data_IF_693799270279
#
_entry.id   IF_693799270279
#
_cell.length_a   1.000
_cell.length_b   1.000
_cell.length_c   1.000
_cell.angle_alpha   90.00
_cell.angle_beta   90.00
_cell.angle_gamma   90.00
#
_symmetry.space_group_name_H-M   'P 1'
#
loop_
_entity.id
_entity.type
_entity.pdbx_description
1 polymer ?
#
# COMPACT_ATOMS: atom_id res chain seq x y z
N UNK A 1 3.03 -2.88 19.73
CA UNK A 1 3.68 -1.81 19.80
C UNK A 1 3.74 -1.08 18.42
N UNK A 2 3.63 0.30 18.03
CA UNK A 2 3.20 0.82 16.93
C UNK A 2 4.10 0.95 16.21
N UNK A 3 3.76 0.92 14.67
CA UNK A 3 4.81 0.59 13.70
C UNK A 3 4.64 1.72 12.53
N UNK A 4 3.67 2.60 13.02
CA UNK A 4 3.38 4.06 12.05
C UNK A 4 2.77 4.57 13.71
N UNK A 5 2.99 5.64 13.73
CA UNK A 5 2.65 7.12 14.89
C UNK A 5 2.63 8.29 13.63
N UNK A 6 1.71 8.52 13.27
CA UNK A 6 1.75 10.23 12.77
C UNK A 6 0.67 11.00 13.79
N UNK A 7 1.56 12.39 13.82
CA UNK A 7 0.60 13.47 14.77
C UNK A 7 0.75 14.94 13.76
N UNK A 8 -0.63 14.99 13.73
CA UNK A 8 -0.87 16.80 13.80
C UNK A 8 -0.48 16.76 12.43
N UNK A 9 -0.80 15.64 11.52
CA UNK A 9 -0.23 15.72 10.03
C UNK A 9 -1.44 16.66 9.17
N UNK A 10 -1.04 17.64 8.81
CA UNK A 10 -1.84 18.87 7.42
C UNK A 10 -0.80 18.74 6.21
N UNK A 11 -1.83 19.22 5.02
CA UNK A 11 -1.11 18.77 3.53
C UNK A 11 -1.97 19.57 2.84
N UNK A 12 -1.54 20.67 2.51
CA UNK A 12 -1.74 21.69 1.88
C UNK A 12 -1.19 21.51 0.34
N UNK A 13 -2.18 22.13 -0.76
CA UNK A 13 -1.46 22.25 -2.33
C UNK A 13 -1.99 23.54 -2.55
N UNK A 14 -1.09 24.38 -3.10
CA UNK A 14 -1.19 25.51 -4.26
C UNK A 14 -0.44 26.45 -3.20
N UNK A 15 -0.93 27.74 -3.78
CA UNK A 15 -0.09 29.07 -3.24
C UNK A 15 -1.10 30.05 -3.07
N UNK A 16 -1.23 31.11 -2.29
CA UNK A 16 -1.99 31.85 -2.10
C UNK A 16 -3.64 32.07 -1.88
N UNK A 17 -4.11 32.55 -2.54
CA UNK A 17 -5.76 32.71 -3.17
C UNK A 17 -6.36 30.56 -3.75
N UNK A 18 -5.22 30.13 -4.28
CA UNK A 18 -5.40 28.81 -4.63
C UNK A 18 -5.37 27.71 -3.36
N UNK A 19 -4.99 28.32 -2.33
CA UNK A 19 -4.70 27.27 -1.11
C UNK A 19 -5.75 25.97 -0.95
N UNK A 20 -5.26 24.88 -0.99
CA UNK A 20 -6.13 23.91 -0.77
C UNK A 20 -5.63 22.94 0.19
N UNK A 21 -6.41 22.95 1.44
CA UNK A 21 -6.01 22.26 2.48
C UNK A 21 -6.70 20.96 2.71
N UNK A 22 -5.92 20.04 2.53
CA UNK A 22 -6.46 18.39 1.97
C UNK A 22 -6.14 17.72 3.36
N UNK A 23 -5.48 18.03 4.05
CA UNK A 23 -5.24 17.09 5.58
C UNK A 23 -5.30 17.75 6.57
N UNK A 24 -5.99 18.17 7.42
CA UNK A 24 -6.43 19.11 8.70
C UNK A 24 -5.89 18.73 10.20
N UNK A 25 -4.59 18.41 10.18
CA UNK A 25 -4.34 17.69 11.54
C UNK A 25 -4.70 16.30 12.13
N UNK A 26 -4.15 15.41 11.42
CA UNK A 26 -4.53 14.01 11.33
C UNK A 26 -3.94 13.06 12.41
N UNK A 27 -3.97 12.67 13.27
CA UNK A 27 -3.38 11.71 14.29
C UNK A 27 -3.56 10.07 13.15
N UNK A 28 -2.77 9.10 13.23
CA UNK A 28 -2.74 8.03 13.68
C UNK A 28 -1.75 7.14 13.71
N UNK A 29 -2.83 5.91 14.78
CA UNK A 29 -1.29 5.58 14.96
C UNK A 29 -1.91 3.90 14.57
N UNK A 30 -0.60 2.99 14.14
CA UNK A 30 -0.85 1.19 13.61
C UNK A 30 0.00 0.86 14.19
N UNK A 31 -0.81 -0.15 14.99
CA UNK A 31 0.59 -1.72 15.95
C UNK A 31 0.96 -2.52 14.91
N UNK A 32 1.81 -2.72 14.79
CA UNK A 32 2.41 -3.72 13.83
C UNK A 32 1.81 -5.24 14.16
N UNK A 33 1.50 -5.53 13.02
CA UNK A 33 0.59 -6.72 12.62
C UNK A 33 -0.98 -6.74 12.04
N UNK A 34 -0.83 -5.01 12.48
CA UNK A 34 -2.62 -4.66 12.46
C UNK A 34 -2.89 -4.75 11.00
N UNK A 35 -4.24 -4.79 10.41
CA UNK A 35 -4.92 -4.36 8.87
C UNK A 35 -6.02 -3.01 9.90
N UNK A 36 -5.39 -2.11 9.29
CA UNK A 36 -6.37 -0.75 9.25
C UNK A 36 -6.66 -0.26 7.92
N UNK A 37 -8.18 -0.82 7.95
CA UNK A 37 -8.55 0.19 6.60
C UNK A 37 -9.39 1.82 6.53
N UNK A 38 -8.79 2.49 5.48
CA UNK A 38 -9.33 3.92 5.61
C UNK A 38 -10.33 4.06 4.68
N UNK A 39 -11.43 4.22 5.11
CA UNK A 39 -12.70 4.40 4.54
C UNK A 39 -13.29 6.25 4.76
N UNK A 40 -13.92 6.44 3.40
CA UNK A 40 -14.19 7.68 2.98
C UNK A 40 -14.94 8.26 1.72
N UNK A 41 -15.59 8.98 1.64
CA UNK A 41 -16.09 9.43 0.50
C UNK A 41 -14.93 9.71 -0.79
N UNK A 42 -14.80 9.91 -2.08
CA UNK A 42 -13.86 10.61 -2.85
C UNK A 42 -13.38 11.95 -2.64
N UNK A 43 -12.42 12.58 -2.23
CA UNK A 43 -11.86 13.60 -1.79
C UNK A 43 -12.04 14.04 -0.64
N UNK A 44 -12.05 12.88 0.22
CA UNK A 44 -11.75 13.26 1.79
C UNK A 44 -10.06 13.36 2.08
N UNK A 45 -9.10 13.15 1.29
CA UNK A 45 -7.88 12.89 1.42
C UNK A 45 -7.17 12.03 1.90
N UNK A 46 -8.44 10.47 1.60
CA UNK A 46 -7.41 8.94 2.47
C UNK A 46 -6.51 8.48 1.74
N UNK A 47 -6.30 8.60 -0.01
CA UNK A 47 -4.68 8.62 -0.68
C UNK A 47 -4.00 9.29 -0.59
N UNK A 48 -3.84 10.63 -0.35
CA UNK A 48 -3.13 11.58 -0.03
C UNK A 48 -2.70 11.31 1.50
N UNK A 49 -3.34 11.07 2.94
CA UNK A 49 -2.88 10.36 3.70
C UNK A 49 -1.66 9.01 3.74
N UNK A 50 -2.15 8.41 2.90
CA UNK A 50 -1.21 6.97 2.54
C UNK A 50 -0.40 7.22 1.98
N UNK A 51 -0.36 8.47 0.76
CA UNK A 51 0.86 8.84 0.53
C UNK A 51 2.32 9.32 1.42
N UNK A 52 1.53 10.14 2.60
CA UNK A 52 2.24 10.76 3.72
C UNK A 52 3.34 9.22 4.43
N UNK A 53 2.01 8.76 4.81
CA UNK A 53 2.39 7.24 5.55
C UNK A 53 3.39 6.38 4.68
N UNK A 54 3.40 6.28 4.02
CA UNK A 54 3.97 5.33 2.78
C UNK A 54 5.28 5.93 1.80
N UNK A 55 5.68 7.20 2.48
CA UNK A 55 7.19 8.31 2.05
C UNK A 55 6.98 8.17 0.48
N UNK A 56 5.61 8.33 0.07
CA UNK A 56 5.53 9.09 -1.44
C UNK A 56 5.39 10.10 -1.25
N UNK A 57 4.77 10.98 -0.31
CA UNK A 57 4.81 12.57 -0.41
C UNK A 57 4.91 12.90 0.84
N UNK A 58 5.45 14.26 1.30
CA UNK A 58 5.48 14.90 2.54
C UNK A 58 4.55 15.98 2.86
N UNK A 59 4.03 15.65 4.13
CA UNK A 59 3.28 16.33 4.66
C UNK A 59 3.98 18.20 4.92
N UNK A 60 3.00 19.00 5.00
CA UNK A 60 2.95 20.39 5.23
C UNK A 60 3.39 20.63 6.51
N UNK A 61 2.84 19.99 7.77
CA UNK A 61 2.70 19.85 9.16
C UNK A 61 2.54 18.77 9.56
N UNK A 62 3.25 18.23 10.89
CA UNK A 62 3.29 17.33 11.34
C UNK A 62 4.45 16.56 11.88
N UNK A 63 4.27 15.25 12.43
CA UNK A 63 5.51 14.14 12.38
C UNK A 63 4.66 12.94 12.24
N UNK A 64 5.83 12.14 11.42
CA UNK A 64 5.46 11.11 10.97
C UNK A 64 6.73 9.68 11.17
N UNK A 65 6.72 8.98 12.19
CA UNK A 65 7.40 7.73 12.55
C UNK A 65 7.00 6.55 12.16
N UNK A 66 7.57 5.85 11.07
CA UNK A 66 7.56 4.25 10.38
C UNK A 66 8.80 3.88 11.00
N UNK A 67 8.37 2.81 11.28
CA UNK A 67 9.52 1.64 11.75
C UNK A 67 10.20 2.04 12.28
N UNK A 68 9.76 3.04 13.44
CA UNK A 68 11.00 3.90 14.24
C UNK A 68 11.51 4.61 14.11
N UNK A 69 11.45 5.01 12.59
CA UNK A 69 12.18 6.03 11.33
C UNK A 69 11.22 7.30 11.62
N UNK A 70 11.81 8.32 11.82
CA UNK A 70 11.74 9.98 11.48
C UNK A 70 11.55 10.36 9.87
N UNK A 71 10.27 9.91 9.30
CA UNK A 71 10.44 10.05 7.46
C UNK A 71 10.73 11.08 7.22
N UNK A 72 10.29 12.26 7.90
CA UNK A 72 10.40 13.78 7.78
C UNK A 72 11.57 14.30 7.37
N UNK A 73 12.45 13.79 8.48
CA UNK A 73 13.98 13.93 8.25
C UNK A 73 15.28 13.22 7.36
N UNK A 74 14.46 12.24 6.37
CA UNK A 74 15.23 11.78 5.51
C UNK A 74 15.09 12.01 4.49
N UNK A 75 16.87 12.29 3.52
CA UNK A 75 17.21 13.06 2.55
C UNK A 75 16.05 11.95 1.47
N UNK A 76 16.28 12.78 -0.06
CA UNK A 76 15.52 12.27 -1.20
C UNK A 76 16.09 10.45 -1.45
N UNK A 77 17.16 10.45 -0.90
CA UNK A 77 17.94 8.87 -1.10
C UNK A 77 17.84 8.26 0.00
N UNK A 78 17.73 8.87 1.25
CA UNK A 78 17.00 8.10 2.33
C UNK A 78 15.65 7.43 2.28
N UNK A 79 14.63 8.34 1.77
CA UNK A 79 13.18 7.88 1.31
C UNK A 79 13.04 7.13 0.36
N UNK A 80 14.04 6.84 -1.18
CA UNK A 80 14.06 5.76 -1.64
C UNK A 80 14.36 4.52 -1.09
N UNK A 81 15.48 4.83 -0.23
CA UNK A 81 15.72 3.41 -0.03
C UNK A 81 14.85 2.86 0.97
N UNK A 82 14.68 3.22 2.31
CA UNK A 82 12.78 3.40 2.92
C UNK A 82 12.82 3.07 2.45
N UNK A 83 11.25 3.27 1.37
CA UNK A 83 10.58 3.03 0.37
C UNK A 83 10.77 1.56 0.11
N UNK A 84 12.11 1.08 -0.69
CA UNK A 84 12.34 0.20 -1.15
C UNK A 84 12.39 -0.93 -0.20
N UNK A 85 13.28 -0.60 0.96
CA UNK A 85 13.32 -1.81 1.89
C UNK A 85 12.45 -2.22 3.07
N UNK A 86 11.12 -1.19 3.84
CA UNK A 86 10.42 -1.43 4.47
C UNK A 86 9.12 -1.46 4.29
N UNK A 87 9.08 -0.97 3.01
CA UNK A 87 7.31 -1.01 2.47
C UNK A 87 6.82 -1.67 1.30
N UNK A 88 5.68 -2.61 1.38
CA UNK A 88 5.31 -2.65 0.01
C UNK A 88 4.05 -1.76 -0.37
N UNK A 89 4.09 -1.70 -1.70
CA UNK A 89 2.77 -0.86 -2.52
C UNK A 89 1.77 -1.39 -3.51
N UNK A 90 0.89 -1.74 -3.15
CA UNK A 90 -0.14 -2.03 -4.54
C UNK A 90 -1.51 -0.60 -4.65
N UNK A 91 -0.91 -0.58 -6.37
CA UNK A 91 -1.22 0.69 -6.68
C UNK A 91 -2.90 0.35 -6.95
N UNK A 92 -4.00 1.03 -7.07
CA UNK A 92 -5.19 1.43 -7.66
C UNK A 92 -5.31 1.09 -9.25
N UNK A 93 -4.13 1.28 -9.96
CA UNK A 93 -4.01 1.14 -11.83
C UNK A 93 -2.99 0.08 -11.79
N UNK A 94 -2.86 -0.59 -10.75
CA UNK A 94 -1.36 -2.54 -11.36
C UNK A 94 -0.06 -1.56 -11.05
N UNK A 95 0.20 -0.35 -11.95
CA UNK A 95 1.53 0.19 -11.92
C UNK A 95 2.45 -0.99 -12.06
N UNK A 96 2.21 -1.88 -13.18
CA UNK A 96 3.18 -2.57 -13.81
C UNK A 96 3.88 -1.83 -14.78
N UNK A 97 5.42 -2.25 -15.05
CA UNK A 97 5.79 -2.10 -16.03
C UNK A 97 5.26 -2.80 -17.33
N UNK A 98 5.10 -1.91 -18.17
CA UNK A 98 4.49 -2.80 -19.54
C UNK A 98 5.11 -3.55 -20.35
N UNK A 99 6.47 -3.38 -20.47
CA UNK A 99 7.39 -4.14 -21.78
C UNK A 99 8.21 -5.34 -20.56
N UNK A 100 7.91 -5.62 -19.33
CA UNK A 100 8.48 -6.13 -18.41
C UNK A 100 7.65 -7.27 -18.40
N UNK A 101 7.96 -8.48 -18.33
CA UNK A 101 7.08 -9.91 -17.83
C UNK A 101 6.81 -10.04 -16.64
N UNK A 102 5.50 -10.73 -15.72
CA UNK A 102 4.87 -10.81 -14.80
C UNK A 102 6.31 -11.07 -13.94
N UNK A 103 7.16 -12.24 -14.23
CA UNK A 103 8.56 -12.41 -13.90
C UNK A 103 9.05 -11.14 -13.11
N UNK A 104 9.53 -10.45 -14.12
CA UNK A 104 10.58 -9.44 -14.32
C UNK A 104 10.14 -8.43 -13.67
N UNK A 105 8.46 -7.95 -13.61
CA UNK A 105 7.85 -6.40 -12.53
C UNK A 105 8.08 -6.96 -11.28
N UNK A 106 8.01 -8.45 -10.59
CA UNK A 106 8.21 -8.94 -9.30
C UNK A 106 8.97 -8.86 -9.02
N UNK A 107 10.17 -9.53 -9.98
CA UNK A 107 12.03 -9.16 -9.66
C UNK A 107 12.15 -8.08 -9.27
N UNK A 108 11.91 -6.94 -9.75
CA UNK A 108 12.37 -5.43 -10.22
C UNK A 108 12.77 -5.08 -8.50
N UNK A 109 11.93 -4.61 -7.71
CA UNK A 109 12.71 -4.61 -6.26
C UNK A 109 13.13 -5.38 -5.86
N UNK A 110 13.83 -6.80 -5.84
CA UNK A 110 14.21 -7.52 -5.82
C UNK A 110 15.97 -6.78 -5.85
N UNK A 111 15.56 -7.02 -7.18
CA UNK A 111 17.28 -6.35 -8.04
C UNK A 111 17.72 -5.56 -7.53
N UNK A 112 16.92 -4.57 -7.40
CA UNK A 112 17.42 -3.20 -6.87
C UNK A 112 17.31 -3.02 -5.22
N UNK A 113 17.06 -4.07 -4.18
CA UNK A 113 17.76 -4.73 -3.18
C UNK A 113 18.97 -5.04 -3.44
N UNK A 114 19.69 -5.67 -4.56
CA UNK A 114 20.97 -5.76 -4.73
C UNK A 114 20.92 -7.67 -4.68
N UNK A 115 19.56 -8.30 -5.11
CA UNK A 115 19.40 -9.47 -4.99
C UNK A 115 19.80 -10.05 -6.42
N UNK A 116 20.66 -10.98 -6.69
CA UNK A 116 21.54 -11.66 -7.77
C UNK A 116 19.93 -12.35 -8.55
N UNK A 117 20.52 -12.22 -10.03
CA UNK A 117 19.02 -12.90 -10.51
C UNK A 117 18.86 -13.75 -10.22
N UNK A 118 19.15 -15.24 -10.16
CA UNK A 118 18.58 -16.43 -9.99
C UNK A 118 17.87 -16.90 -8.61
N UNK A 119 18.33 -15.48 -7.35
CA UNK A 119 17.22 -15.43 -5.93
C UNK A 119 16.38 -14.47 -6.20
N UNK A 120 16.49 -13.22 -6.65
CA UNK A 120 15.89 -12.48 -7.49
C UNK A 120 14.31 -13.44 -8.03
N UNK A 121 14.49 -14.06 -9.35
CA UNK A 121 13.81 -14.91 -9.88
C UNK A 121 12.62 -16.09 -9.28
N UNK A 122 14.08 -16.72 -8.12
CA UNK A 122 13.32 -17.76 -7.23
C UNK A 122 12.47 -17.02 -6.40
N UNK A 123 12.35 -16.06 -6.04
CA UNK A 123 11.39 -15.28 -5.06
C UNK A 123 10.53 -15.06 -5.36
N UNK A 124 10.72 -13.79 -6.90
CA UNK A 124 9.38 -13.83 -7.75
C UNK A 124 8.16 -14.79 -8.05
N UNK A 125 9.01 -15.93 -8.52
CA UNK A 125 8.15 -17.16 -8.74
C UNK A 125 7.51 -17.68 -7.56
N UNK A 126 7.68 -17.54 -6.13
CA UNK A 126 7.69 -18.04 -5.55
C UNK A 126 6.10 -17.27 -4.94
N UNK A 127 6.21 -15.39 -5.32
CA UNK A 127 5.55 -14.81 -5.28
C UNK A 127 4.01 -14.68 -5.68
N UNK A 128 4.23 -15.24 -7.22
CA UNK A 128 3.59 -14.92 -7.92
C UNK A 128 2.66 -16.62 -8.13
N UNK A 129 3.18 -17.35 -7.44
CA UNK A 129 2.60 -18.71 -7.41
C UNK A 129 1.60 -18.42 -5.49
N UNK A 130 2.17 -17.89 -4.97
CA UNK A 130 1.34 -17.36 -4.06
C UNK A 130 0.09 -16.51 -3.68
N UNK A 131 0.26 -16.04 -5.08
CA UNK A 131 -1.13 -15.36 -5.50
C UNK A 131 -1.91 -16.46 -6.68
N UNK A 132 -1.51 -17.64 -6.85
CA UNK A 132 -2.65 -18.25 -7.86
C UNK A 132 -2.14 -17.53 -9.17
N UNK A 133 -0.99 -17.68 -9.37
CA UNK A 133 -0.71 -16.85 -10.87
C UNK A 133 0.32 -17.85 -11.30
N UNK A 134 0.31 -19.34 -11.08
CA UNK A 134 1.20 -20.27 -11.91
C UNK A 134 1.37 -20.84 -13.08
N UNK A 135 2.49 -20.80 -13.63
CA UNK A 135 2.23 -20.54 -15.42
C UNK A 135 2.52 -19.51 -15.95
N UNK A 136 1.73 -18.04 -15.25
CA UNK A 136 1.44 -17.13 -15.88
C UNK A 136 3.20 -15.76 -15.71
N UNK A 137 4.07 -16.67 -15.95
CA UNK A 137 5.93 -15.68 -15.16
C UNK A 137 6.26 -14.85 -16.61
N UNK A 138 5.71 -15.52 -17.85
CA UNK A 138 6.30 -14.84 -18.96
C UNK A 138 5.64 -13.94 -19.50
N UNK A 139 4.08 -14.14 -18.98
CA UNK A 139 3.02 -13.35 -19.76
C UNK A 139 3.54 -11.43 -19.45
N UNK A 140 3.11 -10.84 -20.34
CA UNK A 140 3.46 -8.78 -20.27
C UNK A 140 2.15 -8.97 -19.78
N UNK A 141 1.86 -7.63 -19.28
CA UNK A 141 0.49 -7.09 -18.59
C UNK A 141 -0.71 -7.12 -19.79
N UNK A 142 -0.35 -6.74 -20.75
CA UNK A 142 -1.57 -6.30 -21.74
C UNK A 142 -2.17 -7.90 -21.96
N UNK A 143 -1.69 -9.45 -21.49
CA UNK A 143 -2.04 -10.34 -21.87
C UNK A 143 -2.74 -10.89 -20.89
N UNK A 144 -2.78 -10.20 -19.54
CA UNK A 144 -3.41 -10.51 -18.25
C UNK A 144 -4.75 -9.65 -18.07
N UNK A 145 -5.56 -10.60 -17.71
CA UNK A 145 -7.11 -9.40 -16.80
C UNK A 145 -6.55 -8.51 -16.04
N UNK A 146 -7.63 -7.35 -15.74
CA UNK A 146 -6.98 -6.61 -14.53
C UNK A 146 -7.04 -7.13 -12.93
N UNK A 147 -7.73 -8.17 -12.73
CA UNK A 147 -7.47 -9.01 -11.57
C UNK A 147 -6.16 -9.70 -11.20
N UNK A 148 -5.76 -10.30 -13.04
CA UNK A 148 -4.29 -11.10 -13.11
C UNK A 148 -3.29 -9.86 -12.62
N UNK A 149 -3.57 -8.90 -13.49
CA UNK A 149 -2.63 -7.78 -13.14
C UNK A 149 -2.52 -7.47 -11.14
N UNK A 150 -3.90 -7.34 -11.35
CA UNK A 150 -3.85 -6.68 -9.27
C UNK A 150 -2.71 -7.81 -8.82
N UNK A 151 -3.30 -8.81 -9.31
CA UNK A 151 -2.51 -10.01 -8.17
C UNK A 151 -0.89 -10.13 -8.17
N UNK A 152 -0.40 -9.91 -9.95
CA UNK A 152 0.96 -9.84 -9.78
C UNK A 152 1.28 -8.20 -8.98
N UNK A 153 0.32 -7.36 -9.16
CA UNK A 153 1.08 -6.33 -8.31
C UNK A 153 0.89 -6.33 -6.36
N UNK A 154 0.26 -7.14 -6.36
CA UNK A 154 0.46 -7.59 -4.75
C UNK A 154 1.80 -8.55 -4.87
N UNK A 155 1.61 -9.53 -5.68
CA UNK A 155 3.28 -10.17 -5.60
C UNK A 155 3.86 -9.74 -5.25
N UNK A 156 4.36 -8.46 -6.55
CA UNK A 156 5.30 -7.58 -6.46
C UNK A 156 5.63 -6.71 -5.08
N UNK A 157 4.60 -6.59 -4.37
CA UNK A 157 4.70 -5.79 -3.39
C UNK A 157 4.80 -6.84 -1.83
N UNK A 158 4.78 -8.04 -1.72
CA UNK A 158 4.84 -9.01 -0.77
C UNK A 158 6.50 -9.58 -1.31
N UNK A 159 6.75 -10.09 -2.27
CA UNK A 159 7.91 -10.69 -2.83
C UNK A 159 9.07 -10.16 -1.81
N UNK A 160 9.44 -9.28 -1.32
CA UNK A 160 10.49 -8.41 -0.76
C UNK A 160 10.39 -8.76 0.53
N UNK A 161 8.90 -9.58 0.99
CA UNK A 161 8.93 -9.30 2.81
C UNK A 161 8.81 -7.67 2.97
N UNK A 162 7.61 -6.85 2.96
CA UNK A 162 8.32 -5.23 3.59
C UNK A 162 7.59 -6.09 4.95
N UNK A 163 8.13 -4.39 5.69
CA UNK A 163 7.32 -4.34 6.92
C UNK A 163 5.69 -4.16 7.35
N UNK A 164 5.58 -3.14 5.96
CA UNK A 164 4.00 -2.33 6.14
C UNK A 164 3.86 -2.79 4.41
N UNK A 165 2.50 -3.06 4.32
CA UNK A 165 1.83 -3.15 2.45
C UNK A 165 1.02 -1.96 2.72
N UNK A 166 0.75 -1.07 2.06
CA UNK A 166 -0.25 -0.43 1.59
C UNK A 166 -0.90 -0.63 0.27
N UNK A 167 -1.77 -0.42 0.27
CA UNK A 167 -2.91 -0.97 -0.91
C UNK A 167 -4.05 -0.16 -1.00
N UNK A 168 -4.19 1.00 -1.63
CA UNK A 168 -4.93 2.25 -2.50
C UNK A 168 -5.88 1.66 -3.47
N UNK A 169 -6.93 1.78 -2.94
CA UNK A 169 -8.44 1.03 -3.97
C UNK A 169 -7.86 0.12 -4.37
N UNK A 170 -7.49 -0.88 -3.96
CA UNK A 170 -6.98 -2.12 -4.43
C UNK A 170 -7.86 -3.30 -5.31
N UNK A 171 -9.18 -3.00 -5.62
CA UNK A 171 -10.64 -3.37 -6.22
C UNK A 171 -11.06 -2.54 -6.98
N UNK A 172 -10.85 -1.21 -7.25
CA UNK A 172 -11.63 -0.20 -8.00
C UNK A 172 -11.58 -0.45 -9.72
N UNK A 173 -11.11 -1.27 -9.97
CA UNK A 173 -10.97 -1.50 -11.46
C UNK A 173 -11.20 -2.92 -11.83
N UNK A 174 -11.73 -3.85 -10.67
CA UNK A 174 -12.28 -4.86 -10.68
C UNK A 174 -13.45 -5.32 -10.96
N UNK A 175 -13.92 -6.67 -11.25
CA UNK A 175 -15.54 -7.60 -10.77
C UNK A 175 -15.11 -7.57 -9.74
N UNK A 176 -16.68 -7.81 -9.18
CA UNK A 176 -17.12 -8.11 -7.60
C UNK A 176 -15.95 -9.12 -7.42
N UNK A 177 -15.87 -10.69 -8.42
CA UNK A 177 -15.31 -11.57 -8.28
C UNK A 177 -13.76 -11.11 -7.68
N UNK A 178 -12.65 -10.93 -8.63
CA UNK A 178 -11.77 -10.75 -8.37
C UNK A 178 -11.50 -9.96 -7.62
N UNK A 179 -12.22 -8.80 -7.20
CA UNK A 179 -12.02 -7.86 -5.87
C UNK A 179 -12.10 -8.63 -4.85
N UNK A 180 -12.92 -9.35 -4.66
CA UNK A 180 -13.19 -10.59 -3.44
C UNK A 180 -11.34 -11.46 -3.19
N UNK A 181 -11.29 -12.26 -4.27
CA UNK A 181 -10.22 -12.54 -4.49
C UNK A 181 -8.76 -12.09 -3.81
N UNK A 182 -8.72 -10.46 -4.52
CA UNK A 182 -7.70 -9.44 -4.22
C UNK A 182 -7.52 -8.96 -2.48
N UNK A 183 -8.78 -8.73 -1.90
CA UNK A 183 -8.97 -9.14 -0.25
C UNK A 183 -8.71 -10.00 0.15
N UNK A 184 -8.91 -11.14 0.28
CA UNK A 184 -8.60 -12.50 0.34
C UNK A 184 -6.93 -12.45 0.67
N UNK A 185 -6.25 -12.36 -0.94
CA UNK A 185 -4.87 -12.46 -0.99
C UNK A 185 -4.38 -11.37 0.20
N UNK A 186 -4.57 -10.38 0.70
CA UNK A 186 -4.21 -9.05 1.27
C UNK A 186 -5.05 -9.69 2.68
N UNK A 187 -5.93 -10.45 2.90
CA UNK A 187 -6.59 -10.50 3.78
C UNK A 187 -4.98 -11.94 4.40
N UNK A 188 -4.96 -12.79 3.10
CA UNK A 188 -4.02 -14.17 3.96
C UNK A 188 -2.61 -12.88 4.30
N UNK A 189 -2.44 -12.18 3.95
CA UNK A 189 -0.96 -11.72 3.98
C UNK A 189 -0.96 -11.15 5.15
N UNK A 190 -1.78 -10.53 5.93
CA UNK A 190 -1.77 -9.96 6.99
C UNK A 190 -1.55 -11.36 7.87
N UNK A 191 -2.58 -12.29 7.85
CA UNK A 191 -3.47 -13.14 8.80
C UNK A 191 -2.17 -14.42 8.94
N UNK A 192 -1.40 -14.77 7.99
CA UNK A 192 -0.46 -15.83 7.69
C UNK A 192 1.02 -15.15 8.07
N UNK A 193 1.31 -14.08 7.44
CA UNK A 193 2.77 -13.44 7.46
C UNK A 193 2.66 -12.75 9.04
N UNK A 194 1.81 -12.28 9.64
CA UNK A 194 2.08 -11.08 10.37
C UNK A 194 2.00 -10.04 9.78
N UNK A 195 1.97 -9.38 8.47
CA UNK A 195 2.07 -8.40 7.91
C UNK A 195 1.17 -7.56 8.06
N UNK A 196 1.80 -6.22 8.87
CA UNK A 196 1.10 -4.93 8.70
C UNK A 196 0.58 -4.45 7.81
N UNK A 197 -0.87 -4.34 7.38
CA UNK A 197 -1.60 -3.74 6.47
C UNK A 197 -2.45 -2.22 6.24
N UNK A 198 -2.38 -1.20 5.81
CA UNK A 198 -2.98 0.00 5.48
C UNK A 198 -3.64 -0.40 4.15
N UNK A 199 -5.09 0.12 4.35
CA UNK A 199 -5.88 -0.26 3.12
C UNK A 199 -6.81 1.11 3.10
N UNK A 200 -6.71 1.85 1.94
CA UNK A 200 -7.60 2.65 1.25
C UNK A 200 -8.62 2.10 0.44
N UNK A 201 -10.29 2.20 1.19
CA UNK A 201 -10.80 1.55 0.70
C UNK A 201 -12.65 2.31 0.20
N UNK A 202 -13.78 2.17 -0.64
CA UNK A 202 -14.72 3.10 -0.22
C UNK A 202 -15.80 1.65 -0.20
N UNK A 203 -15.59 0.96 -0.19
CA UNK A 203 -16.22 -0.58 -0.42
C UNK A 203 -16.24 -0.93 1.55
N UNK A 204 -17.18 -1.14 1.65
CA UNK A 204 -17.50 -1.34 3.55
C UNK A 204 -17.76 -3.06 3.19
N UNK A 205 -17.98 -3.59 2.52
CA UNK A 205 -17.82 -5.16 2.11
C UNK A 205 -16.25 -5.29 2.38
N UNK A 206 -15.29 -4.89 1.47
CA UNK A 206 -13.84 -5.14 1.80
C UNK A 206 -12.82 -4.95 2.85
N UNK A 207 -13.67 -4.04 3.85
CA UNK A 207 -13.31 -3.86 5.27
C UNK A 207 -13.83 -4.88 6.35
N UNK A 208 -14.60 -5.71 5.82
CA UNK A 208 -14.81 -6.48 6.87
C UNK A 208 -13.80 -7.50 7.17
N UNK A 209 -12.60 -7.58 6.96
CA UNK A 209 -11.58 -8.84 6.99
C UNK A 209 -10.27 -8.09 7.79
N UNK A 210 -10.70 -6.60 8.23
CA UNK A 210 -9.78 -5.51 9.14
C UNK A 210 -9.95 -5.92 10.33
N UNK A 211 -9.07 -5.02 11.13
CA UNK A 211 -8.97 -4.95 12.74
C UNK A 211 -10.06 -4.26 12.66
N UNK A 212 -9.11 -2.55 12.21
CA UNK A 212 -9.91 -1.26 12.73
C UNK A 212 -10.30 -0.56 11.22
N UNK A 213 -10.96 -0.13 11.25
CA UNK A 213 -11.16 0.90 10.29
C UNK A 213 -11.66 2.59 10.94
N UNK A 214 -10.83 3.42 10.05
CA UNK A 214 -10.92 4.65 10.11
C UNK A 214 -11.55 5.11 9.38
N UNK A 215 -12.69 6.57 9.42
CA UNK A 215 -13.34 6.75 8.41
C UNK A 215 -13.26 8.41 8.42
N UNK A 216 -12.81 9.05 7.42
CA UNK A 216 -12.32 10.37 6.89
C UNK A 216 -13.50 10.88 6.17
N UNK A 217 -13.55 12.19 6.22
CA UNK A 217 -14.45 13.18 5.64
C UNK A 217 -13.39 14.62 5.94
N UNK A 218 -13.71 15.43 4.81
CA UNK A 218 -12.85 16.63 4.49
C UNK A 218 -11.56 16.92 5.30
N UNK A 219 -10.71 15.52 5.27
CA UNK A 219 -9.34 15.57 5.72
C UNK A 219 -9.23 15.69 6.72
N UNK A 220 -10.37 15.55 7.62
CA UNK A 220 -10.37 15.11 9.09
C UNK A 220 -11.04 13.24 9.33
N UNK A 221 -9.98 12.88 10.62
CA UNK A 221 -11.01 11.29 11.02
C UNK A 221 -12.04 11.70 11.53
N UNK A 222 -13.26 11.34 11.28
CA UNK A 222 -14.47 11.48 11.79
C UNK A 222 -14.49 9.97 13.19
N UNK A 223 -14.46 9.18 12.63
CA UNK A 223 -14.85 8.08 13.40
C UNK A 223 -13.56 6.95 13.48
N UNK A 224 -13.45 6.57 14.20
CA UNK A 224 -12.71 4.79 14.58
C UNK A 224 -13.57 3.53 14.80
N UNK A 225 -13.79 2.58 13.82
CA UNK A 225 -14.67 1.55 14.59
C UNK A 225 -13.44 0.36 14.78
N UNK A 226 -14.02 -0.20 15.80
CA UNK A 226 -12.69 -1.76 15.90
C UNK A 226 -14.10 -2.75 15.58
N UNK A 227 -13.48 -3.78 14.39
CA UNK A 227 -13.91 -5.02 14.31
C UNK A 227 -13.60 -5.99 15.38
N UNK A 228 -12.34 -6.52 15.64
CA UNK A 228 -11.94 -7.01 16.41
C UNK A 228 -11.61 -6.70 17.63
#
# INVERSE_FOLDING_TARGET
MSIINAKNIHRTFGEGALTTHVLKGIDVTVEAGEFLAIMGKSGAGKSTLMYQLSVLDEPTQGEIIVNGTDIIQLTEKERTSFRLNTLGYVFQNYALVPDLSAEENVMLPLLMRGSNWEAAKQSARKAIDGVGMEGKYTNLPAELSGGEQQRISIARAVAGKPKILFADEPTANLDTVSGTQVIDLITQVNKEDGQTVVMVTHEREYSMGCDRIMHMEDGVIVSVEQLT
#
